data_IF_227758069264
#
_entry.id   IF_227758069264
#
_cell.length_a   1.000
_cell.length_b   1.000
_cell.length_c   1.000
_cell.angle_alpha   90.00
_cell.angle_beta   90.00
_cell.angle_gamma   90.00
#
_symmetry.space_group_name_H-M   'P 1'
#
loop_
_entity.id
_entity.type
_entity.pdbx_description
1 polymer ?
#
# COMPACT_ATOMS: atom_id res chain seq x y z
N UNK A 1 13.62 -9.48 -3.41
CA UNK A 1 12.76 -10.33 -4.17
C UNK A 1 11.38 -9.15 -3.38
N UNK A 2 10.51 -9.59 -4.25
CA UNK A 2 8.87 -8.59 -3.96
C UNK A 2 8.17 -9.77 -4.32
N UNK A 3 7.24 -9.88 -3.33
CA UNK A 3 6.04 -10.97 -3.14
C UNK A 3 4.99 -9.86 -2.65
N UNK A 4 3.86 -10.16 -4.10
CA UNK A 4 2.49 -9.14 -3.67
C UNK A 4 1.54 -10.14 -3.48
N UNK A 5 0.60 -9.55 -3.30
CA UNK A 5 -0.80 -10.12 -2.77
C UNK A 5 -1.52 -9.70 -4.12
N UNK A 6 -2.60 -10.55 -4.74
CA UNK A 6 -3.84 -9.93 -5.98
C UNK A 6 -4.71 -10.66 -6.24
N UNK A 7 -5.95 -10.32 -6.83
CA UNK A 7 -6.73 -11.42 -7.46
C UNK A 7 -6.63 -12.06 -8.45
N UNK A 8 -7.34 -13.52 -8.68
CA UNK A 8 -6.84 -14.01 -10.24
C UNK A 8 -6.61 -13.36 -11.72
N UNK A 9 -7.80 -12.50 -11.43
CA UNK A 9 -7.12 -11.80 -13.09
C UNK A 9 -5.91 -10.59 -13.25
N UNK A 10 -5.45 -10.41 -11.76
CA UNK A 10 -4.06 -9.48 -11.97
C UNK A 10 -3.04 -10.66 -11.84
N UNK A 11 -3.06 -11.47 -12.01
CA UNK A 11 -1.86 -12.35 -11.63
C UNK A 11 -0.68 -12.08 -12.47
N UNK A 12 -0.72 -12.31 -13.85
CA UNK A 12 -0.24 -12.20 -15.09
C UNK A 12 0.75 -10.27 -15.20
N UNK A 13 -0.52 -9.49 -14.80
CA UNK A 13 0.09 -8.23 -14.72
C UNK A 13 0.89 -7.58 -13.74
N UNK A 14 0.61 -8.27 -12.66
CA UNK A 14 1.86 -8.16 -11.59
C UNK A 14 2.71 -8.96 -11.57
N UNK A 15 2.93 -10.03 -12.09
CA UNK A 15 4.15 -10.58 -12.80
C UNK A 15 5.10 -9.83 -13.77
N UNK A 16 4.42 -9.84 -14.88
CA UNK A 16 5.00 -8.52 -15.75
C UNK A 16 5.36 -6.93 -15.11
N UNK A 17 5.00 -6.73 -13.95
CA UNK A 17 5.60 -5.72 -13.87
C UNK A 17 6.65 -5.79 -12.65
N UNK A 18 7.35 -7.27 -12.54
CA UNK A 18 8.38 -7.75 -12.01
C UNK A 18 8.34 -8.35 -10.70
N UNK A 19 7.33 -8.95 -10.05
CA UNK A 19 6.60 -9.51 -8.62
C UNK A 19 7.79 -10.66 -8.88
N UNK A 20 8.33 -10.82 -8.33
CA UNK A 20 9.27 -12.84 -8.10
C UNK A 20 7.87 -13.87 -7.86
N UNK A 21 7.46 -13.22 -6.46
CA UNK A 21 6.13 -14.52 -6.23
C UNK A 21 4.67 -13.51 -6.07
N UNK A 22 4.05 -14.53 -6.89
CA UNK A 22 2.49 -13.06 -6.96
C UNK A 22 1.43 -14.41 -5.48
N UNK A 23 0.99 -13.99 -4.60
CA UNK A 23 0.30 -14.62 -3.97
C UNK A 23 -1.45 -14.28 -4.85
N UNK A 24 -2.46 -14.87 -5.05
CA UNK A 24 -3.72 -15.03 -5.53
C UNK A 24 -4.38 -15.12 -4.27
N UNK A 25 -4.80 -13.95 -3.81
CA UNK A 25 -5.59 -14.02 -2.58
C UNK A 25 -7.16 -14.82 -2.29
N UNK A 26 -7.28 -14.87 -3.81
CA UNK A 26 -8.91 -15.53 -3.53
C UNK A 26 -8.86 -17.38 -3.83
N UNK A 27 -7.33 -17.28 -3.70
CA UNK A 27 -7.23 -18.97 -3.82
C UNK A 27 -6.58 -19.01 -2.34
N UNK A 28 -5.53 -18.35 -1.76
CA UNK A 28 -4.64 -18.70 -0.59
C UNK A 28 -4.51 -17.42 0.28
N UNK A 29 -4.21 -17.62 1.38
CA UNK A 29 -4.00 -16.51 2.44
C UNK A 29 -2.77 -16.64 1.99
N UNK A 30 -2.18 -15.22 1.99
CA UNK A 30 -0.94 -14.75 2.28
C UNK A 30 -0.27 -15.65 3.43
N UNK A 31 -0.69 -15.74 4.28
CA UNK A 31 -0.69 -16.20 6.14
C UNK A 31 -0.10 -17.77 5.75
N UNK A 32 -0.31 -18.49 4.77
CA UNK A 32 -0.19 -19.59 4.37
C UNK A 32 1.57 -20.02 3.57
N UNK A 33 2.10 -18.53 3.58
CA UNK A 33 3.31 -18.79 2.89
C UNK A 33 4.12 -18.93 4.12
N UNK A 34 5.36 -20.11 3.74
CA UNK A 34 5.86 -20.57 4.64
C UNK A 34 6.96 -19.50 4.43
N UNK A 35 7.33 -18.27 3.64
CA UNK A 35 8.61 -17.94 3.99
C UNK A 35 8.62 -16.45 5.03
N UNK A 36 9.44 -15.82 4.98
CA UNK A 36 9.36 -14.57 6.10
C UNK A 36 10.39 -13.78 5.53
N UNK A 37 9.57 -12.24 5.46
CA UNK A 37 9.71 -11.19 4.76
C UNK A 37 10.42 -10.16 5.99
N UNK A 38 11.23 -9.54 5.24
CA UNK A 38 12.50 -8.50 5.67
C UNK A 38 11.46 -7.05 6.13
N UNK A 39 9.93 -6.95 5.42
CA UNK A 39 9.44 -5.59 5.04
C UNK A 39 8.04 -5.65 4.47
N UNK A 40 7.28 -5.67 5.38
CA UNK A 40 5.95 -5.50 4.78
C UNK A 40 5.37 -4.54 4.30
N UNK A 41 5.06 -4.05 3.36
CA UNK A 41 4.16 -2.81 2.51
C UNK A 41 2.54 -3.06 2.60
N UNK A 42 2.07 -2.11 4.08
CA UNK A 42 0.54 -2.67 4.05
C UNK A 42 -0.20 -1.39 3.44
N UNK A 43 -1.22 -1.82 2.53
CA UNK A 43 -1.88 -0.82 1.66
C UNK A 43 -3.50 -0.83 2.18
N UNK A 44 -3.90 -2.19 3.16
CA UNK A 44 -5.05 -2.32 3.15
C UNK A 44 -5.28 -1.79 4.70
N UNK A 45 -4.62 -1.91 5.53
CA UNK A 45 -5.17 -1.82 6.90
C UNK A 45 -5.90 -2.66 7.77
N UNK A 46 -6.00 -2.30 9.09
CA UNK A 46 -6.93 -3.04 10.24
C UNK A 46 -6.49 -4.43 10.46
N UNK A 47 -6.83 -5.65 10.16
CA UNK A 47 -6.62 -6.94 10.59
C UNK A 47 -5.23 -7.24 9.78
N UNK A 48 -5.30 -7.04 8.41
CA UNK A 48 -4.13 -7.13 7.79
C UNK A 48 -2.65 -6.40 8.21
N UNK A 49 -2.78 -5.45 8.94
CA UNK A 49 -1.93 -4.65 9.37
C UNK A 49 -1.49 -5.45 10.73
N UNK A 50 -1.87 -5.72 11.17
CA UNK A 50 -1.80 -6.68 12.35
C UNK A 50 -1.25 -8.41 12.05
N UNK A 51 -1.87 -8.84 11.31
CA UNK A 51 -1.14 -10.34 10.30
C UNK A 51 -0.07 -9.75 9.80
N UNK A 52 0.43 -9.17 9.07
CA UNK A 52 1.78 -8.74 8.29
C UNK A 52 3.30 -9.30 9.07
N UNK A 53 2.20 -8.82 10.38
CA UNK A 53 3.86 -9.47 11.63
C UNK A 53 3.87 -11.08 11.45
N UNK A 54 2.85 -11.85 11.30
CA UNK A 54 3.32 -13.33 11.25
C UNK A 54 3.55 -13.84 10.16
N UNK A 55 3.99 -12.86 8.93
CA UNK A 55 5.11 -12.96 8.42
C UNK A 55 6.03 -12.58 8.06
N UNK A 56 6.10 -11.74 8.78
CA UNK A 56 7.86 -10.89 9.43
C UNK A 56 8.99 -12.01 9.66
N UNK A 57 10.04 -11.59 9.38
CA UNK A 57 11.49 -11.98 9.95
C UNK A 57 11.33 -11.03 11.29
N UNK A 58 12.18 -11.57 12.35
CA UNK A 58 12.35 -10.91 13.72
C UNK A 58 13.02 -9.57 13.41
N UNK A 59 13.12 -8.58 14.15
CA UNK A 59 13.68 -7.25 13.55
C UNK A 59 12.96 -6.96 12.07
N UNK A 60 12.21 -7.35 11.50
CA UNK A 60 11.23 -7.04 10.39
C UNK A 60 10.70 -5.55 10.70
N UNK A 61 10.20 -5.22 9.60
CA UNK A 61 9.19 -4.26 9.15
C UNK A 61 7.80 -3.96 8.97
N UNK A 62 6.87 -3.50 9.32
CA UNK A 62 5.57 -3.25 8.65
C UNK A 62 5.52 -1.44 8.29
N UNK A 63 5.60 -1.07 7.54
CA UNK A 63 5.18 0.34 6.56
C UNK A 63 3.99 0.02 6.23
N UNK A 64 2.72 1.08 6.85
CA UNK A 64 1.53 0.93 6.42
C UNK A 64 0.98 2.24 5.83
N UNK A 65 -0.05 2.78 5.05
CA UNK A 65 -0.54 3.56 4.79
C UNK A 65 -2.07 3.71 5.05
N UNK A 66 -2.80 2.80 5.55
CA UNK A 66 -4.05 2.24 5.43
C UNK A 66 -4.45 1.70 7.04
N UNK A 67 -3.43 1.63 8.06
CA UNK A 67 -3.25 1.35 9.65
C UNK A 67 -3.55 2.31 10.69
N UNK A 68 -3.39 2.20 11.47
CA UNK A 68 -3.50 2.93 12.53
C UNK A 68 -2.25 3.94 12.32
N UNK A 69 -2.51 4.61 13.11
CA UNK A 69 -1.12 6.10 13.33
C UNK A 69 -0.08 5.51 14.26
N UNK A 70 1.36 5.70 14.27
CA UNK A 70 2.12 4.97 15.38
C UNK A 70 2.19 6.40 15.86
N UNK A 71 2.96 6.56 16.96
CA UNK A 71 2.91 7.63 18.10
C UNK A 71 3.73 8.50 17.48
N UNK A 72 5.02 8.13 16.58
CA UNK A 72 6.05 9.05 16.01
C UNK A 72 5.17 9.60 15.04
N UNK A 73 4.84 9.30 14.50
CA UNK A 73 3.99 10.11 12.89
C UNK A 73 2.82 11.22 13.62
N UNK A 74 2.17 10.60 15.01
CA UNK A 74 1.64 11.41 15.70
C UNK A 74 2.26 12.92 15.98
N UNK A 75 3.27 12.52 16.55
CA UNK A 75 4.14 13.45 17.49
C UNK A 75 4.59 14.53 16.07
N UNK A 76 5.02 14.16 14.71
CA UNK A 76 5.37 14.77 13.51
C UNK A 76 4.16 15.66 13.25
N UNK A 77 2.95 15.11 13.49
CA UNK A 77 1.63 15.58 13.31
C UNK A 77 1.51 16.82 14.38
N UNK A 78 2.08 16.88 15.51
CA UNK A 78 2.14 18.05 16.31
C UNK A 78 0.56 17.41 17.40
N UNK A 79 -0.08 16.12 17.55
CA UNK A 79 -1.15 16.00 18.02
C UNK A 79 -0.53 16.19 19.73
N UNK A 80 -1.32 16.68 20.44
CA UNK A 80 -1.48 16.64 21.85
C UNK A 80 -1.00 15.24 22.24
N UNK A 81 -0.32 15.32 23.84
CA UNK A 81 -0.36 13.80 24.48
C UNK A 81 -1.48 13.28 24.83
N UNK A 82 -2.80 13.57 25.15
CA UNK A 82 -3.73 13.62 25.31
C UNK A 82 -4.75 12.04 23.71
N UNK A 83 -4.44 13.12 22.83
CA UNK A 83 -4.43 12.33 21.13
C UNK A 83 -3.74 10.85 21.04
N UNK A 84 -2.55 11.65 21.21
CA UNK A 84 -1.89 10.85 21.42
C UNK A 84 -1.89 9.17 22.32
N UNK A 85 -2.01 9.48 23.46
CA UNK A 85 -2.34 8.59 24.48
C UNK A 85 -3.66 7.72 23.47
N UNK A 86 -4.67 8.45 23.16
CA UNK A 86 -6.10 7.82 22.78
C UNK A 86 -5.60 6.73 21.29
N UNK A 87 -4.66 7.47 20.25
CA UNK A 87 -4.72 6.62 19.22
C UNK A 87 -3.40 5.34 19.79
N UNK A 88 -2.45 5.51 20.52
CA UNK A 88 -1.79 3.99 21.16
C UNK A 88 -2.30 3.61 21.69
N UNK A 89 -3.83 3.55 22.03
CA UNK A 89 -4.98 2.50 22.75
C UNK A 89 -5.21 1.64 21.37
N UNK A 90 -6.17 2.57 20.56
CA UNK A 90 -6.55 2.12 19.56
C UNK A 90 -5.42 0.93 18.91
N UNK A 91 -4.36 1.68 18.54
CA UNK A 91 -2.65 0.94 17.65
C UNK A 91 -2.39 -0.25 18.82
N UNK A 92 -2.95 -0.54 19.92
CA UNK A 92 -2.50 -1.30 20.55
C UNK A 92 -1.90 -3.27 20.38
N UNK A 93 -3.30 -3.50 19.06
CA UNK A 93 -2.99 -4.91 18.74
C UNK A 93 -1.65 -5.10 17.97
N UNK A 94 -1.39 -3.95 17.29
CA UNK A 94 0.11 -3.33 16.14
C UNK A 94 0.95 -3.37 17.13
N UNK A 95 1.11 -2.57 17.83
CA UNK A 95 1.99 -2.57 18.93
C UNK A 95 2.29 -4.26 19.98
N UNK A 96 1.48 -4.96 19.83
CA UNK A 96 1.52 -5.76 21.00
C UNK A 96 2.08 -6.71 19.76
N UNK A 97 1.73 -7.01 18.30
CA UNK A 97 1.83 -7.84 17.52
C UNK A 97 3.69 -7.82 16.89
N UNK A 98 3.85 -6.29 17.11
CA UNK A 98 5.15 -6.12 16.41
C UNK A 98 6.16 -6.52 18.59
N UNK A 99 6.08 -6.15 19.14
CA UNK A 99 6.84 -6.56 20.06
C UNK A 99 6.91 -8.06 20.51
N UNK A 100 6.26 -8.89 20.09
CA UNK A 100 6.31 -10.39 19.76
C UNK A 100 7.89 -10.86 19.26
N UNK A 101 8.23 -9.80 18.12
CA UNK A 101 9.21 -10.34 17.08
C UNK A 101 10.05 -9.72 16.99
N UNK A 102 10.04 -8.26 17.90
CA UNK A 102 10.90 -7.33 17.53
C UNK A 102 10.88 -6.64 16.80
N UNK A 103 9.87 -6.05 16.06
CA UNK A 103 9.81 -5.48 14.62
C UNK A 103 9.02 -4.07 14.99
N UNK A 104 9.26 -3.71 13.62
CA UNK A 104 8.99 -2.03 13.91
C UNK A 104 7.91 -1.77 13.24
N UNK A 105 7.10 -1.23 13.36
CA UNK A 105 5.69 -0.55 12.84
C UNK A 105 5.89 1.39 12.34
N UNK A 106 5.32 1.42 11.18
CA UNK A 106 5.53 2.93 10.90
C UNK A 106 4.45 3.15 10.01
N UNK A 107 3.66 3.99 10.55
CA UNK A 107 2.39 4.67 9.85
C UNK A 107 2.64 5.75 8.45
N UNK A 108 2.97 5.59 7.30
CA UNK A 108 3.66 6.73 6.17
C UNK A 108 2.49 7.44 5.71
N UNK A 109 1.83 8.60 5.83
CA UNK A 109 1.52 9.61 5.52
C UNK A 109 1.93 10.69 4.57
N UNK A 110 1.61 10.80 3.83
CA UNK A 110 2.30 11.64 2.33
C UNK A 110 1.93 12.78 2.97
N UNK A 111 3.68 13.43 2.50
CA UNK A 111 3.50 14.87 2.47
C UNK A 111 4.33 15.61 0.98
N UNK A 112 3.46 16.94 0.52
CA UNK A 112 4.00 17.50 -0.57
C UNK A 112 5.77 17.44 -0.42
N UNK A 113 6.61 16.61 -1.95
CA UNK A 113 7.70 16.77 -2.18
C UNK A 113 7.83 16.81 -3.64
N UNK A 114 8.05 18.29 -3.79
CA UNK A 114 8.78 18.19 -5.63
C UNK A 114 10.11 17.36 -5.88
N UNK A 115 10.79 17.59 -5.05
CA UNK A 115 11.80 16.75 -4.95
C UNK A 115 11.67 15.16 -5.42
N UNK A 116 11.33 14.44 -5.12
CA UNK A 116 10.71 13.11 -4.84
C UNK A 116 9.80 13.24 -5.94
N UNK A 117 8.86 14.23 -6.25
CA UNK A 117 8.21 14.28 -8.19
C UNK A 117 8.92 14.40 -9.06
N UNK A 118 10.04 14.95 -9.03
CA UNK A 118 10.98 15.54 -9.82
C UNK A 118 11.60 14.24 -10.04
N UNK A 119 12.00 12.85 -9.43
CA UNK A 119 13.01 12.05 -9.18
C UNK A 119 12.05 10.74 -10.20
N UNK A 120 10.38 11.11 -9.50
CA UNK A 120 9.52 9.85 -10.34
C UNK A 120 9.75 10.43 -11.72
N UNK A 121 9.45 11.90 -11.83
CA UNK A 121 9.49 12.25 -13.77
C UNK A 121 10.58 11.65 -14.46
N UNK A 122 11.68 11.52 -13.84
CA UNK A 122 13.09 11.37 -14.75
C UNK A 122 12.77 9.42 -14.89
N UNK A 123 12.41 9.08 -13.62
CA UNK A 123 12.11 7.47 -14.01
C UNK A 123 11.02 6.80 -15.14
N UNK A 124 10.26 8.08 -14.76
CA UNK A 124 9.07 7.75 -16.16
C UNK A 124 9.39 7.97 -17.58
N UNK A 125 10.77 9.27 -17.59
CA UNK A 125 11.46 9.83 -18.77
C UNK A 125 12.25 8.64 -19.24
N UNK A 126 12.63 7.45 -18.47
CA UNK A 126 14.03 6.80 -18.79
C UNK A 126 12.87 5.16 -18.56
N UNK A 127 11.79 5.48 -18.39
CA UNK A 127 11.07 4.08 -18.88
C UNK A 127 11.02 3.25 -18.15
N UNK A 128 11.35 3.42 -16.69
CA UNK A 128 12.08 2.25 -15.56
C UNK A 128 10.81 2.08 -14.80
N UNK A 129 10.17 2.85 -14.90
CA UNK A 129 7.95 2.25 -14.36
C UNK A 129 7.47 3.16 -15.62
N UNK A 130 6.29 2.08 -15.84
CA UNK A 130 5.53 2.53 -17.05
C UNK A 130 3.78 2.87 -15.86
N UNK A 131 3.25 3.72 -16.05
CA UNK A 131 1.99 3.85 -15.71
C UNK A 131 1.05 2.74 -16.18
N UNK A 132 -0.07 1.96 -15.48
CA UNK A 132 -0.45 1.39 -16.61
C UNK A 132 -2.37 2.09 -16.53
N UNK A 133 -2.37 2.04 -17.58
CA UNK A 133 -3.58 2.51 -17.93
C UNK A 133 -4.97 1.53 -18.50
N UNK A 134 -5.67 1.36 -17.79
CA UNK A 134 -6.68 0.88 -17.65
C UNK A 134 -7.37 1.01 -18.97
N UNK A 135 -8.43 2.31 -18.31
CA UNK A 135 -9.55 2.86 -19.57
C UNK A 135 -8.95 4.00 -19.76
N UNK A 136 -9.42 4.49 -20.92
CA UNK A 136 -9.37 6.46 -21.35
C UNK A 136 -10.96 6.50 -22.01
N UNK A 137 -11.14 7.86 -21.17
CA UNK A 137 -12.79 8.34 -21.19
C UNK A 137 -12.32 9.88 -22.01
N UNK A 138 -13.48 9.92 -23.06
CA UNK A 138 -13.41 11.37 -23.16
C UNK A 138 -13.94 12.65 -22.42
N UNK A 139 -14.13 13.91 -22.31
CA UNK A 139 -14.29 14.82 -21.01
C UNK A 139 -16.14 14.71 -21.05
N UNK A 140 -16.59 13.94 -21.95
CA UNK A 140 -18.09 13.71 -21.97
C UNK A 140 -18.72 12.46 -21.22
N UNK A 141 -17.73 12.06 -21.07
CA UNK A 141 -17.62 10.61 -20.38
C UNK A 141 -16.97 10.54 -19.27
N UNK A 142 -16.76 11.89 -18.64
CA UNK A 142 -15.88 11.83 -17.01
C UNK A 142 -16.75 10.93 -16.23
N UNK A 143 -18.43 11.28 -16.10
CA UNK A 143 -19.07 10.61 -14.73
C UNK A 143 -19.23 9.29 -15.11
N UNK A 144 -19.01 8.32 -16.52
CA UNK A 144 -18.81 7.32 -16.69
C UNK A 144 -17.59 6.88 -16.06
N UNK A 145 -16.54 7.75 -16.42
CA UNK A 145 -15.05 7.44 -15.99
C UNK A 145 -15.25 7.48 -14.10
N UNK A 146 -15.93 8.22 -13.62
CA UNK A 146 -15.83 8.26 -12.04
C UNK A 146 -16.96 6.99 -11.74
N UNK A 147 -17.66 6.59 -12.68
CA UNK A 147 -18.92 5.25 -11.55
C UNK A 147 -18.08 4.52 -12.12
N UNK A 148 -16.91 4.28 -12.83
CA UNK A 148 -16.44 2.73 -13.65
C UNK A 148 -15.08 2.77 -12.21
N UNK A 149 -14.56 4.22 -12.13
CA UNK A 149 -13.58 3.81 -10.78
C UNK A 149 -14.26 3.60 -9.54
N UNK A 150 -15.47 4.06 -9.10
CA UNK A 150 -16.57 3.73 -7.83
C UNK A 150 -16.62 2.07 -7.48
N UNK A 151 -16.21 1.57 -8.49
CA UNK A 151 -16.64 0.31 -8.59
C UNK A 151 -15.59 -0.53 -7.85
N UNK A 152 -14.33 -0.13 -7.72
CA UNK A 152 -13.33 -0.18 -7.19
C UNK A 152 -12.92 -1.67 -7.90
N UNK A 153 -12.77 -1.74 -9.35
CA UNK A 153 -12.04 -2.77 -9.88
C UNK A 153 -11.11 -2.29 -10.97
N UNK A 154 -10.85 -1.17 -10.90
CA UNK A 154 -9.60 -0.37 -12.09
C UNK A 154 -8.24 -1.60 -11.53
N UNK A 155 -7.68 -1.73 -13.50
CA UNK A 155 -6.59 -2.93 -12.91
C UNK A 155 -5.33 -1.23 -13.04
N UNK A 156 -5.66 -0.40 -13.48
CA UNK A 156 -5.30 0.71 -13.73
C UNK A 156 -5.23 2.13 -13.09
N UNK A 157 -4.48 3.06 -13.94
CA UNK A 157 -5.08 4.44 -14.32
C UNK A 157 -6.23 4.47 -14.94
N UNK A 158 -7.23 5.68 -14.40
CA UNK A 158 -8.34 5.76 -15.59
C UNK A 158 -8.33 7.02 -15.91
N UNK A 159 -7.90 7.28 -17.11
CA UNK A 159 -7.71 8.73 -17.54
C UNK A 159 -8.76 9.22 -18.48
N UNK A 160 -9.14 10.68 -17.99
CA UNK A 160 -9.81 11.53 -19.12
C UNK A 160 -9.16 12.38 -19.33
N UNK A 161 -9.48 12.06 -21.43
CA UNK A 161 -8.86 12.88 -22.15
C UNK A 161 -9.39 14.08 -22.55
N UNK A 162 -8.59 15.47 -22.69
CA UNK A 162 -9.35 16.50 -22.77
C UNK A 162 -9.16 16.90 -24.61
N UNK A 163 -9.58 16.83 -25.89
CA UNK A 163 -9.22 16.72 -26.96
C UNK A 163 -9.65 18.99 -26.79
N UNK A 164 -8.66 19.37 -27.19
CA UNK A 164 -7.95 20.79 -27.27
C UNK A 164 -8.53 20.85 -28.46
#
# INVERSE_FOLDING_TARGET
>A
NVTTTTSTNNVDMVKNLGADKVIDYTKQSFLDDNEKYDVVYDTLGGQHTVDSFKVLKENGRVVSIAGDLDDITAEQLGLNKFIRFILSMKARKITKAASKINASYRFYLMSPNGKQLNELAKLYEKESIKPVIDNTYTFEESIAAIDYLSKGRAKGKVVVEFSG
#
